data_IF_222277297415
#
_entry.id   IF_222277297415
#
_cell.length_a   1.000
_cell.length_b   1.000
_cell.length_c   1.000
_cell.angle_alpha   90.00
_cell.angle_beta   90.00
_cell.angle_gamma   90.00
#
_symmetry.space_group_name_H-M   'P 1'
#
loop_
_entity.id
_entity.type
_entity.pdbx_description
1 polymer ?
#
# COMPACT_ATOMS: atom_id res chain seq x y z
N UNK A 1 -1.31 -29.85 -14.60
CA UNK A 1 -0.32 -28.81 -13.92
C UNK A 1 -0.40 -28.62 -12.34
N UNK A 2 -1.76 -27.85 -12.29
CA UNK A 2 -2.15 -27.69 -10.84
C UNK A 2 -2.08 -28.90 -9.81
N UNK A 3 -3.04 -29.63 -10.30
CA UNK A 3 -3.02 -31.17 -9.79
C UNK A 3 -2.20 -32.70 -9.91
N UNK A 4 -1.11 -31.91 -10.42
CA UNK A 4 -0.05 -32.90 -10.49
C UNK A 4 1.33 -32.39 -9.44
N UNK A 5 1.15 -31.00 -9.05
CA UNK A 5 1.98 -30.69 -7.89
C UNK A 5 2.15 -31.29 -6.60
N UNK A 6 2.32 -31.43 -5.89
CA UNK A 6 2.80 -32.29 -4.57
C UNK A 6 2.50 -31.49 -3.04
N UNK A 7 2.13 -30.39 -3.35
CA UNK A 7 1.93 -29.63 -2.67
C UNK A 7 1.23 -29.75 -0.79
N UNK A 8 1.72 -29.07 -0.20
CA UNK A 8 1.37 -29.17 1.28
C UNK A 8 -0.34 -28.98 1.35
N UNK A 9 -0.94 -29.74 1.99
CA UNK A 9 -2.39 -29.57 2.05
C UNK A 9 -3.83 -28.72 2.33
N UNK A 10 -2.65 -27.50 3.39
CA UNK A 10 -3.20 -26.31 3.51
C UNK A 10 -3.16 -25.18 2.91
N UNK A 11 -2.22 -24.94 1.95
CA UNK A 11 -1.51 -24.24 0.82
C UNK A 11 -2.31 -25.12 0.03
N UNK A 12 -2.69 -26.31 -0.93
CA UNK A 12 -3.69 -26.38 -1.92
C UNK A 12 -5.00 -26.49 -1.35
N UNK A 13 -5.49 -26.39 -0.42
CA UNK A 13 -6.72 -26.51 0.06
C UNK A 13 -7.35 -24.25 -0.06
N UNK A 14 -5.97 -23.54 0.51
CA UNK A 14 -6.45 -22.40 0.57
C UNK A 14 -6.29 -21.82 -1.06
N UNK A 15 -5.30 -22.43 -1.62
CA UNK A 15 -5.46 -21.72 -2.83
C UNK A 15 -6.32 -22.11 -3.74
N UNK A 16 -6.66 -23.29 -4.05
CA UNK A 16 -7.78 -24.14 -4.58
C UNK A 16 -9.33 -22.81 -4.27
N UNK A 17 -9.45 -22.32 -3.05
CA UNK A 17 -10.78 -21.97 -2.79
C UNK A 17 -10.92 -20.11 -3.47
N UNK A 18 -9.35 -20.22 -4.06
CA UNK A 18 -9.22 -18.99 -5.14
C UNK A 18 -8.23 -18.92 -6.31
N UNK A 19 -8.54 -19.79 -7.03
CA UNK A 19 -7.19 -20.77 -8.02
C UNK A 19 -8.38 -20.21 -9.23
N UNK A 20 -9.43 -20.03 -9.46
CA UNK A 20 -10.51 -19.65 -10.57
C UNK A 20 -10.31 -18.46 -11.22
N UNK A 21 -10.64 -17.59 -9.49
CA UNK A 21 -10.57 -16.43 -9.91
C UNK A 21 -9.34 -16.07 -10.34
N UNK A 22 -8.31 -15.76 -9.38
CA UNK A 22 -7.10 -15.74 -9.72
C UNK A 22 -6.20 -15.72 -10.93
N UNK A 23 -6.77 -17.12 -11.39
CA UNK A 23 -6.11 -17.75 -12.70
C UNK A 23 -6.79 -16.96 -14.06
N UNK A 24 -8.43 -16.18 -13.89
CA UNK A 24 -9.04 -15.66 -14.66
C UNK A 24 -8.67 -14.24 -14.53
N UNK A 25 -8.17 -13.55 -13.53
CA UNK A 25 -8.36 -12.18 -13.25
C UNK A 25 -6.55 -11.61 -13.81
N UNK A 26 -5.48 -12.52 -13.47
CA UNK A 26 -4.34 -12.83 -13.55
C UNK A 26 -4.18 -12.80 -14.93
N UNK A 27 -5.11 -13.67 -15.79
CA UNK A 27 -5.10 -13.84 -17.55
C UNK A 27 -5.44 -13.05 -18.59
N UNK A 28 -6.58 -12.03 -17.58
CA UNK A 28 -7.18 -10.83 -18.10
C UNK A 28 -5.98 -9.82 -18.22
N UNK A 29 -5.41 -9.28 -17.22
CA UNK A 29 -4.01 -8.31 -16.97
C UNK A 29 -3.17 -8.33 -17.58
N UNK A 30 -2.37 -9.98 -18.22
CA UNK A 30 -1.56 -10.26 -18.66
C UNK A 30 -1.70 -10.95 -19.66
N UNK A 31 -2.77 -10.76 -20.69
CA UNK A 31 -3.31 -12.00 -21.94
C UNK A 31 -2.80 -12.79 -22.31
N UNK A 32 -3.32 -13.99 -21.17
CA UNK A 32 -3.65 -14.92 -20.95
C UNK A 32 -1.95 -15.84 -20.90
N UNK A 33 -1.30 -14.84 -20.29
CA UNK A 33 0.50 -15.68 -19.95
C UNK A 33 0.52 -16.40 -18.80
N UNK A 34 0.14 -17.81 -19.16
CA UNK A 34 -0.62 -19.04 -18.47
C UNK A 34 1.45 -19.19 -17.83
N UNK A 35 2.28 -19.29 -18.22
CA UNK A 35 4.09 -19.28 -17.91
C UNK A 35 3.66 -18.70 -16.65
N UNK A 36 4.04 -17.18 -16.67
CA UNK A 36 4.03 -16.05 -15.74
C UNK A 36 2.63 -16.41 -14.64
N UNK A 37 1.58 -16.89 -14.75
CA UNK A 37 0.46 -17.19 -13.90
C UNK A 37 0.86 -18.79 -13.03
N UNK A 38 1.74 -19.44 -12.90
CA UNK A 38 2.47 -20.80 -13.01
C UNK A 38 3.25 -20.40 -11.94
N UNK A 39 4.53 -19.00 -12.54
CA UNK A 39 5.50 -18.94 -12.02
C UNK A 39 4.65 -18.13 -10.55
N UNK A 40 3.57 -17.18 -10.82
CA UNK A 40 3.30 -16.41 -9.29
C UNK A 40 2.55 -17.67 -8.54
N UNK A 41 2.03 -18.74 -9.01
CA UNK A 41 1.19 -19.91 -7.78
C UNK A 41 2.53 -20.65 -7.82
N UNK A 42 3.89 -20.83 -7.89
CA UNK A 42 4.93 -21.44 -7.34
C UNK A 42 5.86 -20.63 -6.34
N UNK A 43 5.22 -18.92 -6.55
CA UNK A 43 6.10 -18.24 -5.66
C UNK A 43 5.36 -18.03 -4.18
N UNK A 44 4.21 -18.41 -4.41
CA UNK A 44 3.64 -18.19 -3.20
C UNK A 44 3.30 -19.42 -2.46
N UNK A 45 3.68 -20.73 -3.06
CA UNK A 45 4.26 -21.49 -2.38
C UNK A 45 5.77 -21.64 -1.53
N UNK A 46 6.54 -21.30 -2.58
CA UNK A 46 8.09 -20.77 -2.13
C UNK A 46 7.71 -19.83 -0.79
N UNK A 47 6.70 -19.10 -0.56
CA UNK A 47 6.72 -18.00 0.85
C UNK A 47 5.95 -19.03 1.37
N UNK A 48 4.77 -19.56 1.58
CA UNK A 48 4.31 -20.29 2.47
C UNK A 48 5.27 -21.31 2.98
N UNK A 49 5.92 -22.39 2.39
CA UNK A 49 6.64 -23.15 2.48
C UNK A 49 7.99 -22.51 3.48
N UNK A 50 8.20 -21.21 3.33
CA UNK A 50 9.32 -20.66 4.01
C UNK A 50 8.58 -19.69 5.48
N UNK A 51 7.59 -19.42 5.38
CA UNK A 51 6.59 -18.89 6.64
C UNK A 51 6.68 -19.93 7.89
N UNK A 52 7.32 -19.24 9.19
CA UNK A 52 7.59 -19.77 10.14
C UNK A 52 6.63 -20.76 10.65
N UNK A 53 6.33 -22.02 11.84
CA UNK A 53 5.46 -22.32 12.49
C UNK A 53 4.74 -21.57 13.20
N UNK A 54 5.09 -20.72 14.16
CA UNK A 54 4.92 -19.77 14.38
C UNK A 54 3.71 -18.98 13.89
N UNK A 55 4.27 -18.11 12.68
CA UNK A 55 3.08 -17.10 11.77
C UNK A 55 2.05 -17.59 11.31
N UNK A 56 2.81 -19.36 11.21
CA UNK A 56 1.36 -20.30 10.20
C UNK A 56 0.64 -20.73 11.74
N UNK A 57 0.66 -20.93 13.23
CA UNK A 57 -0.38 -21.15 14.18
C UNK A 57 -1.03 -19.36 14.28
N UNK A 58 -0.68 -18.43 14.37
CA UNK A 58 -1.10 -17.20 14.37
C UNK A 58 -1.71 -16.76 13.44
N UNK A 59 -1.82 -17.14 12.12
CA UNK A 59 -2.71 -17.28 10.92
C UNK A 59 -4.14 -18.19 11.32
N UNK A 60 -3.34 -19.41 11.57
CA UNK A 60 -4.74 -20.50 12.22
C UNK A 60 -5.59 -19.69 12.55
N UNK A 61 -5.25 -19.34 13.76
CA UNK A 61 -6.15 -18.41 15.17
C UNK A 61 -6.74 -17.38 14.52
N UNK A 62 -6.33 -16.37 13.43
CA UNK A 62 -6.80 -15.38 13.12
C UNK A 62 -7.91 -15.37 11.29
N UNK A 63 -7.57 -16.80 11.09
CA UNK A 63 -8.93 -17.70 10.12
C UNK A 63 -10.25 -18.22 11.13
N UNK A 64 -9.61 -18.13 11.82
CA UNK A 64 -10.78 -18.63 12.67
C UNK A 64 -11.59 -17.56 13.45
N UNK A 65 -11.07 -16.76 13.85
CA UNK A 65 -11.74 -15.55 14.45
C UNK A 65 -11.41 -14.00 13.31
N UNK A 66 -11.88 -14.35 11.73
CA UNK A 66 -12.23 -13.78 10.97
C UNK A 66 -12.51 -12.03 10.96
N UNK A 67 -13.39 -11.48 12.11
CA UNK A 67 -13.59 -10.34 12.71
C UNK A 67 -12.65 -9.44 13.82
N UNK A 68 -11.25 -10.03 14.25
CA UNK A 68 -10.18 -9.98 15.10
C UNK A 68 -10.12 -8.26 14.81
N UNK A 69 -9.81 -7.64 14.02
CA UNK A 69 -9.93 -6.19 13.76
C UNK A 69 -10.90 -5.24 13.48
N UNK A 70 -12.21 -5.66 13.68
CA UNK A 70 -12.88 -4.98 13.43
C UNK A 70 -13.93 -4.41 14.78
N UNK A 71 -13.72 -4.76 15.97
CA UNK A 71 -14.10 -4.58 17.25
C UNK A 71 -13.13 -3.55 17.54
N UNK A 72 -13.91 -2.91 19.13
CA UNK A 72 -13.10 -1.72 20.11
C UNK A 72 -12.18 -1.79 20.67
N UNK A 73 -11.82 -2.94 19.96
CA UNK A 73 -9.93 -3.33 21.01
C UNK A 73 -8.70 -3.13 20.83
N UNK A 74 -8.67 -2.57 18.95
CA UNK A 74 -7.79 -2.06 18.65
C UNK A 74 -7.89 -0.54 18.49
N UNK A 75 -6.48 -0.42 18.99
CA UNK A 75 -5.94 1.04 19.43
C UNK A 75 -4.07 0.90 18.73
N UNK A 76 -4.56 1.95 17.83
CA UNK A 76 -2.93 2.12 17.13
C UNK A 76 -2.35 3.23 17.27
N UNK A 77 -1.36 3.35 17.14
CA UNK A 77 0.21 4.08 17.36
C UNK A 77 1.03 4.05 15.60
N UNK A 78 0.57 4.75 15.22
CA UNK A 78 2.02 5.41 13.95
C UNK A 78 3.24 6.26 14.56
N UNK A 79 4.49 5.85 14.50
CA UNK A 79 5.46 6.03 14.66
C UNK A 79 6.99 6.15 13.76
N UNK A 80 7.52 6.91 13.24
CA UNK A 80 9.16 6.38 13.36
C UNK A 80 9.86 5.88 14.52
N UNK A 81 10.74 5.13 14.03
CA UNK A 81 11.21 3.97 14.79
C UNK A 81 11.88 4.89 15.39
N UNK A 82 13.12 5.57 15.11
CA UNK A 82 14.19 6.67 15.18
C UNK A 82 13.57 7.55 15.67
N UNK A 83 12.75 8.20 16.13
CA UNK A 83 11.73 9.33 16.52
C UNK A 83 11.36 8.62 18.15
N UNK A 84 10.95 7.21 17.75
CA UNK A 84 10.17 6.88 19.01
C UNK A 84 11.52 5.97 19.83
N UNK A 85 12.25 5.22 19.70
CA UNK A 85 13.40 4.73 19.78
C UNK A 85 14.30 4.16 19.86
N UNK A 86 14.80 5.05 18.54
CA UNK A 86 16.24 4.99 17.65
C UNK A 86 16.23 4.13 16.96
N UNK A 87 15.66 2.78 16.97
CA UNK A 87 15.91 1.42 16.85
C UNK A 87 14.82 0.55 16.60
N UNK A 88 14.81 -0.81 16.12
CA UNK A 88 13.87 -1.59 16.26
C UNK A 88 14.25 -2.62 17.93
N UNK A 89 15.17 -2.85 18.12
CA UNK A 89 15.31 -3.37 19.35
C UNK A 89 15.02 -2.15 20.60
N UNK A 90 15.12 -1.07 20.61
CA UNK A 90 14.52 0.29 21.19
C UNK A 90 13.27 0.11 20.87
N UNK A 91 12.75 0.02 20.12
CA UNK A 91 10.74 -0.14 20.23
C UNK A 91 10.44 -1.33 20.88
N UNK A 92 11.22 -2.50 20.91
CA UNK A 92 11.04 -4.04 21.63
C UNK A 92 11.58 -3.54 22.88
N UNK A 93 12.31 -3.02 23.24
CA UNK A 93 12.40 -2.78 24.71
C UNK A 93 11.32 -1.72 25.52
N UNK A 94 10.59 -1.03 24.45
CA UNK A 94 9.33 -0.28 25.13
C UNK A 94 7.99 -0.59 24.54
N UNK A 95 7.75 -2.04 24.52
CA UNK A 95 6.72 -2.65 24.50
C UNK A 95 5.77 -2.55 25.74
N UNK A 96 6.39 -2.80 26.84
CA UNK A 96 5.32 -2.48 28.08
C UNK A 96 5.15 -1.16 28.36
N UNK A 97 5.61 -0.26 27.63
CA UNK A 97 5.03 1.55 27.47
C UNK A 97 4.11 1.53 26.74
N UNK A 98 3.72 0.55 25.44
CA UNK A 98 2.98 0.78 24.28
C UNK A 98 1.50 -0.41 25.17
N UNK A 99 1.91 -1.40 25.57
CA UNK A 99 0.63 -2.10 26.30
C UNK A 99 0.09 -1.14 27.47
N UNK A 100 1.09 -0.67 28.40
CA UNK A 100 0.23 0.41 29.32
C UNK A 100 -0.51 1.63 28.60
N UNK A 101 -0.13 2.14 27.70
CA UNK A 101 -0.87 2.78 26.56
C UNK A 101 -2.26 2.40 26.13
N UNK A 102 -2.66 0.90 26.53
CA UNK A 102 -3.69 0.24 25.68
C UNK A 102 -3.19 -0.09 24.53
N UNK A 103 -1.76 0.22 23.70
CA UNK A 103 -1.88 0.17 22.39
C UNK A 103 -1.73 -1.40 21.88
N UNK A 104 -2.22 -2.11 20.88
CA UNK A 104 -2.23 -3.40 20.63
C UNK A 104 -1.76 -3.08 19.07
N UNK A 105 -1.55 -2.39 18.02
CA UNK A 105 -1.69 -1.88 16.77
C UNK A 105 -0.04 -1.01 16.82
N UNK A 106 0.90 -1.33 16.00
CA UNK A 106 2.21 -0.71 16.31
C UNK A 106 2.42 -0.43 14.79
N UNK A 107 2.30 0.75 14.06
CA UNK A 107 2.58 1.52 12.39
C UNK A 107 3.92 1.79 12.58
N UNK A 108 4.39 1.20 12.11
CA UNK A 108 6.25 1.65 11.92
C UNK A 108 6.07 2.35 10.27
N UNK A 109 6.45 3.66 10.59
CA UNK A 109 6.80 4.38 9.26
C UNK A 109 8.16 3.89 8.36
N UNK A 110 7.98 4.05 7.32
CA UNK A 110 9.02 3.66 6.24
C UNK A 110 10.68 3.55 6.99
N UNK A 111 11.01 2.36 6.97
CA UNK A 111 12.14 1.51 7.41
C UNK A 111 12.96 0.61 6.99
N UNK A 112 12.54 0.27 5.41
CA UNK A 112 13.09 -0.28 4.70
C UNK A 112 14.63 0.47 4.19
N UNK A 113 15.80 0.45 3.72
CA UNK A 113 16.39 0.63 2.71
C UNK A 113 16.35 1.92 2.21
N UNK A 114 16.77 3.21 2.33
CA UNK A 114 16.33 4.10 1.29
C UNK A 114 17.93 5.34 1.27
N UNK A 115 17.76 5.91 0.47
CA UNK A 115 18.38 7.09 0.55
C UNK A 115 18.88 8.38 1.22
N UNK A 116 19.93 8.45 1.96
CA UNK A 116 20.14 9.57 2.47
C UNK A 116 19.42 11.28 1.96
N UNK A 117 19.06 11.61 2.78
CA UNK A 117 18.29 13.03 2.24
C UNK A 117 17.79 13.14 0.42
N UNK A 118 17.32 12.04 0.27
CA UNK A 118 16.64 11.99 -0.96
C UNK A 118 15.84 10.82 -0.78
N UNK A 119 14.89 10.75 0.43
CA UNK A 119 14.15 9.35 0.61
C UNK A 119 12.60 10.03 0.85
N UNK A 120 12.24 11.02 1.04
CA UNK A 120 10.56 11.40 1.18
C UNK A 120 10.33 11.00 2.60
N UNK A 121 10.90 10.91 3.40
CA UNK A 121 11.04 10.01 4.93
C UNK A 121 10.94 8.79 4.67
N UNK A 122 11.62 8.21 3.94
CA UNK A 122 11.61 6.61 3.74
C UNK A 122 10.92 6.20 2.89
N UNK A 123 9.96 6.91 1.29
CA UNK A 123 9.24 6.41 0.67
C UNK A 123 10.05 6.27 -0.57
N UNK A 124 10.85 7.06 -0.50
CA UNK A 124 11.92 6.19 -1.66
C UNK A 124 12.92 4.69 -1.07
N UNK A 125 12.15 3.84 -1.75
CA UNK A 125 12.54 2.13 -1.11
C UNK A 125 13.88 2.11 -2.17
N UNK A 126 15.18 1.59 -1.95
CA UNK A 126 15.85 1.67 -2.36
C UNK A 126 16.35 0.03 -2.49
N UNK A 127 15.77 -0.92 -1.22
CA UNK A 127 15.93 -2.45 -1.26
C UNK A 127 14.74 -2.72 -0.16
N UNK A 128 13.30 -3.61 -0.89
CA UNK A 128 12.84 -3.99 -0.28
C UNK A 128 13.27 -4.77 0.51
N UNK A 129 14.26 -5.54 1.13
CA UNK A 129 14.48 -6.70 1.57
C UNK A 129 15.38 -6.19 2.52
N UNK A 130 16.04 -4.98 2.54
CA UNK A 130 17.23 -4.49 3.82
C UNK A 130 16.24 -3.77 4.96
N UNK A 131 16.41 -3.42 6.30
CA UNK A 131 15.91 -2.65 7.13
C UNK A 131 17.10 -1.25 6.69
N UNK A 132 16.82 -0.34 6.70
CA UNK A 132 17.62 1.19 7.18
C UNK A 132 18.50 0.73 8.25
N UNK A 133 20.27 0.55 7.44
CA UNK A 133 21.05 0.33 8.52
C UNK A 133 21.20 0.46 10.32
N UNK A 134 20.72 2.04 10.16
CA UNK A 134 20.68 3.43 11.42
C UNK A 134 19.55 2.11 12.24
N UNK A 135 18.82 1.26 11.23
CA UNK A 135 17.28 1.25 12.54
C UNK A 135 17.54 -0.35 13.05
N UNK A 136 18.67 -1.44 12.57
CA UNK A 136 18.40 -2.27 12.15
C UNK A 136 18.80 -3.53 11.29
N UNK A 137 17.91 -4.36 11.50
CA UNK A 137 17.99 -5.38 10.17
C UNK A 137 16.77 -6.22 10.29
N UNK A 138 16.91 -7.02 9.03
CA UNK A 138 15.39 -8.10 8.82
C UNK A 138 15.18 -8.73 10.09
N UNK A 139 16.16 -9.13 10.55
CA UNK A 139 16.29 -9.91 11.72
C UNK A 139 15.74 -9.62 13.22
N UNK A 140 16.51 -8.18 13.20
CA UNK A 140 15.39 -7.30 14.33
C UNK A 140 14.07 -6.96 13.89
N UNK A 141 13.80 -6.83 12.78
CA UNK A 141 12.40 -6.71 12.73
C UNK A 141 11.52 -8.12 12.78
N UNK A 142 11.91 -9.03 12.59
CA UNK A 142 11.06 -10.15 12.97
C UNK A 142 11.22 -10.54 14.19
N UNK A 143 12.35 -10.68 15.26
CA UNK A 143 12.13 -10.24 16.34
C UNK A 143 11.44 -9.49 17.33
N UNK A 144 11.14 -8.27 16.40
CA UNK A 144 10.39 -7.11 16.95
C UNK A 144 8.79 -7.71 16.85
N UNK A 145 8.44 -8.40 15.54
CA UNK A 145 7.13 -9.10 15.51
C UNK A 145 7.10 -10.14 16.09
N UNK A 146 7.84 -11.23 16.72
CA UNK A 146 7.67 -12.00 17.73
C UNK A 146 7.17 -11.52 18.85
N UNK A 147 8.11 -10.65 18.93
CA UNK A 147 7.59 -9.70 20.58
C UNK A 147 6.45 -9.09 20.59
N UNK A 148 5.90 -8.72 19.61
CA UNK A 148 4.49 -7.98 19.41
C UNK A 148 3.72 -9.01 19.96
N UNK A 149 3.97 -10.12 18.86
CA UNK A 149 2.74 -11.58 19.01
C UNK A 149 2.55 -11.72 20.16
N UNK A 150 4.09 -11.64 21.02
CA UNK A 150 3.68 -12.40 22.69
C UNK A 150 2.98 -11.37 23.72
N UNK A 151 3.04 -10.33 23.33
CA UNK A 151 1.89 -9.33 23.55
C UNK A 151 0.44 -9.14 23.34
N UNK A 152 0.34 -10.24 22.48
CA UNK A 152 -0.70 -9.74 21.93
C UNK A 152 -1.09 -8.40 20.59
N UNK A 153 0.22 -7.51 20.30
CA UNK A 153 0.05 -6.45 19.89
C UNK A 153 0.34 -7.22 17.97
N UNK A 154 0.05 -6.12 17.36
CA UNK A 154 0.15 -6.05 15.56
C UNK A 154 1.10 -5.37 15.29
N UNK A 155 1.81 -5.70 13.90
CA UNK A 155 3.01 -4.65 13.30
C UNK A 155 2.55 -4.25 12.17
N UNK A 156 2.21 -3.07 11.74
CA UNK A 156 1.84 -2.47 10.35
C UNK A 156 3.09 -1.57 9.87
N UNK A 157 3.45 -2.52 8.67
CA UNK A 157 4.31 -1.52 7.73
C UNK A 157 3.64 -0.49 6.61
N UNK A 158 4.55 0.30 6.08
CA UNK A 158 4.32 0.88 4.66
C UNK A 158 4.88 -0.41 3.50
N UNK A 159 3.99 -0.21 2.48
CA UNK A 159 4.36 -0.85 1.65
C UNK A 159 4.28 -0.31 0.54
N UNK A 160 5.35 0.25 -0.37
CA UNK A 160 5.65 1.23 -1.04
C UNK A 160 5.60 0.56 -2.76
N UNK A 161 4.77 0.40 -3.03
CA UNK A 161 4.24 0.06 -4.14
C UNK A 161 4.45 0.38 -5.36
N UNK A 162 3.78 1.58 -5.56
CA UNK A 162 4.02 2.68 -6.98
C UNK A 162 5.27 2.60 -7.22
N UNK A 163 6.16 2.91 -6.80
CA UNK A 163 7.46 3.31 -7.07
C UNK A 163 8.79 2.42 -6.32
N UNK A 164 9.62 3.03 -6.96
CA UNK A 164 11.18 2.58 -6.02
C UNK A 164 11.60 4.03 -6.12
N UNK A 165 13.04 4.01 -5.26
CA UNK A 165 14.11 4.83 -5.28
C UNK A 165 14.78 4.64 -7.38
N UNK A 166 15.42 5.55 -7.57
CA UNK A 166 15.96 5.82 -8.53
C UNK A 166 17.53 4.93 -8.40
N UNK A 167 17.55 4.39 -6.75
CA UNK A 167 18.63 3.92 -6.76
C UNK A 167 18.74 2.53 -6.08
N UNK A 168 17.51 1.95 -6.46
CA UNK A 168 17.17 0.60 -6.28
C UNK A 168 17.64 -0.18 -7.38
N UNK A 169 17.58 -1.37 -7.22
CA UNK A 169 18.36 -2.36 -7.83
C UNK A 169 18.36 -2.43 -9.46
N UNK A 170 16.83 -1.87 -9.74
CA UNK A 170 15.94 -2.27 -11.17
C UNK A 170 16.22 -0.91 -11.50
N UNK A 171 16.24 -0.01 -11.24
CA UNK A 171 16.36 1.52 -11.74
C UNK A 171 17.69 1.57 -11.84
N UNK A 172 19.11 0.59 -11.48
CA UNK A 172 20.46 1.39 -11.75
C UNK A 172 20.74 0.66 -12.96
N UNK A 173 20.10 -0.51 -13.35
CA UNK A 173 19.84 -1.92 -14.41
C UNK A 173 19.19 -0.67 -15.47
N UNK A 174 18.18 -0.69 -15.21
CA UNK A 174 17.02 0.00 -16.01
C UNK A 174 17.72 1.68 -16.75
N UNK A 175 18.56 2.38 -16.10
CA UNK A 175 19.52 3.49 -16.28
C UNK A 175 20.60 3.28 -16.90
N UNK A 176 21.29 1.94 -16.69
CA UNK A 176 22.47 1.42 -17.65
C UNK A 176 21.98 0.86 -18.62
N UNK A 177 21.12 0.92 -19.17
CA UNK A 177 20.45 0.19 -20.40
C UNK A 177 19.67 -0.91 -20.61
N UNK A 178 19.64 -1.66 -19.31
CA UNK A 178 19.06 -3.12 -19.40
C UNK A 178 17.69 -2.82 -19.67
N UNK A 179 17.33 -3.67 -20.77
CA UNK A 179 15.93 -3.19 -21.70
C UNK A 179 14.92 -4.17 -20.84
N UNK A 180 15.33 -5.70 -20.12
CA UNK A 180 14.68 -5.77 -19.29
C UNK A 180 14.21 -5.41 -17.94
N UNK A 181 15.01 -4.84 -17.61
CA UNK A 181 14.59 -3.57 -16.49
C UNK A 181 13.69 -1.97 -16.67
N UNK A 182 14.81 -1.67 -18.03
CA UNK A 182 13.69 -0.36 -18.57
C UNK A 182 11.90 -0.63 -18.47
N UNK A 183 12.10 -1.69 -18.90
CA UNK A 183 10.48 -2.56 -18.89
C UNK A 183 9.34 -2.43 -17.50
N UNK A 184 10.32 -2.73 -16.61
CA UNK A 184 9.98 -2.46 -15.08
C UNK A 184 9.25 -1.34 -14.99
N UNK A 185 9.68 -0.30 -15.62
CA UNK A 185 9.42 1.30 -15.67
C UNK A 185 8.63 1.99 -16.86
N UNK A 186 8.32 3.32 -17.01
CA UNK A 186 7.87 3.74 -17.97
C UNK A 186 9.32 4.68 -18.62
N UNK A 187 9.92 4.20 -19.35
CA UNK A 187 10.53 5.07 -20.28
C UNK A 187 10.23 5.12 -21.70
N UNK A 188 10.28 6.19 -22.28
CA UNK A 188 10.68 6.82 -23.90
C UNK A 188 11.43 7.17 -24.24
N UNK A 189 11.58 7.57 -25.22
CA UNK A 189 12.61 7.58 -26.24
C UNK A 189 12.67 9.28 -26.23
N UNK A 190 11.63 9.91 -26.34
CA UNK A 190 11.64 11.64 -26.38
C UNK A 190 10.10 11.90 -25.29
N UNK A 191 9.71 13.45 -25.28
CA UNK A 191 9.14 13.91 -24.55
C UNK A 191 7.39 13.74 -25.28
N UNK A 192 7.13 13.06 -26.73
CA UNK A 192 5.67 12.97 -27.72
C UNK A 192 4.88 12.35 -26.70
N UNK A 193 5.48 11.37 -25.88
CA UNK A 193 4.47 10.48 -24.60
C UNK A 193 4.26 10.97 -23.98
N UNK A 194 5.07 11.43 -23.25
CA UNK A 194 5.08 12.16 -21.89
C UNK A 194 4.58 13.34 -22.20
N UNK A 195 4.45 14.20 -22.91
CA UNK A 195 3.76 15.82 -23.02
C UNK A 195 2.15 15.12 -23.55
N UNK A 196 1.59 14.31 -23.96
CA UNK A 196 0.27 13.57 -23.92
C UNK A 196 -0.16 13.02 -22.36
N UNK A 197 0.17 12.69 -21.60
CA UNK A 197 0.29 12.21 -20.36
C UNK A 197 -0.10 13.36 -19.18
N UNK A 198 0.94 14.61 -19.53
CA UNK A 198 0.93 16.01 -19.00
C UNK A 198 -0.90 17.14 -18.81
N UNK A 199 -1.08 16.20 -20.36
CA UNK A 199 -2.51 17.04 -20.27
C UNK A 199 -3.99 16.46 -19.42
N UNK A 200 -3.51 14.94 -19.11
CA UNK A 200 -4.76 14.41 -18.30
C UNK A 200 -4.27 13.79 -16.57
N UNK A 201 -2.84 13.86 -16.59
CA UNK A 201 -2.35 13.37 -15.27
C UNK A 201 -2.08 14.88 -13.94
N UNK A 202 -3.19 14.64 -13.13
CA UNK A 202 -2.49 15.82 -12.00
C UNK A 202 -1.18 15.73 -11.14
N UNK A 203 -0.44 16.72 -10.80
CA UNK A 203 0.56 16.63 -10.67
C UNK A 203 0.54 16.69 -9.08
N UNK A 204 1.41 15.84 -8.39
CA UNK A 204 1.04 15.64 -6.68
C UNK A 204 1.82 16.57 -5.93
N UNK A 205 2.91 16.76 -6.40
CA UNK A 205 3.81 17.71 -6.00
C UNK A 205 3.87 19.12 -6.79
N UNK A 206 2.86 19.99 -7.47
CA UNK A 206 3.36 20.96 -8.35
C UNK A 206 4.55 21.91 -7.81
N UNK A 207 4.74 22.34 -6.49
CA UNK A 207 5.53 22.68 -6.06
C UNK A 207 7.07 22.27 -5.67
N UNK A 208 7.34 20.99 -5.08
CA UNK A 208 8.23 20.45 -4.77
C UNK A 208 8.82 19.65 -6.27
N UNK A 209 8.37 19.07 -6.60
CA UNK A 209 8.33 18.40 -7.89
C UNK A 209 7.44 18.72 -9.45
N UNK A 210 8.09 19.21 -9.67
CA UNK A 210 6.65 19.62 -11.01
C UNK A 210 6.85 19.24 -11.83
N UNK A 211 5.49 18.66 -12.41
CA UNK A 211 5.45 17.41 -13.91
C UNK A 211 5.33 15.53 -13.62
N UNK A 212 5.31 15.09 -14.07
CA UNK A 212 5.08 13.51 -13.53
C UNK A 212 6.13 12.57 -14.73
N UNK A 213 7.31 13.37 -15.13
CA UNK A 213 8.26 12.77 -15.63
C UNK A 213 9.67 13.65 -15.31
N UNK A 214 10.51 12.92 -15.18
CA UNK A 214 11.93 13.33 -15.59
C UNK A 214 13.31 12.64 -16.91
N UNK A 215 13.83 13.45 -16.99
CA UNK A 215 14.75 12.91 -17.94
C UNK A 215 16.00 12.54 -16.91
N UNK A 216 16.17 11.63 -17.83
CA UNK A 216 17.60 10.47 -17.36
C UNK A 216 18.85 10.39 -18.08
N UNK A 217 19.77 11.33 -18.13
CA UNK A 217 20.68 11.82 -18.59
C UNK A 217 21.47 10.29 -18.93
N UNK A 218 21.60 9.33 -18.00
CA UNK A 218 22.72 8.15 -18.07
C UNK A 218 21.82 7.10 -18.75
N UNK A 219 20.75 7.12 -19.52
CA UNK A 219 19.70 6.06 -20.04
C UNK A 219 19.18 6.92 -21.46
N UNK A 220 19.10 8.37 -21.73
CA UNK A 220 19.54 9.27 -23.02
C UNK A 220 17.47 9.17 -22.76
N UNK A 221 16.72 8.81 -22.00
CA UNK A 221 15.56 8.98 -21.90
C UNK A 221 14.49 9.41 -20.85
N UNK A 222 13.31 9.48 -21.44
CA UNK A 222 12.41 10.29 -20.05
C UNK A 222 12.01 9.07 -19.10
N UNK A 223 11.94 9.16 -18.21
CA UNK A 223 10.64 8.34 -17.31
C UNK A 223 10.14 9.15 -16.31
N UNK A 224 8.73 8.27 -16.03
CA UNK A 224 7.81 8.47 -15.26
C UNK A 224 7.98 8.32 -13.24
N UNK A 225 7.74 9.73 -13.48
CA UNK A 225 8.28 9.89 -11.95
C UNK A 225 6.87 11.18 -11.37
N UNK A 226 5.77 10.27 -11.13
CA UNK A 226 4.97 10.63 -10.16
C UNK A 226 4.52 11.54 -8.85
N UNK A 227 5.70 11.22 -8.41
CA UNK A 227 6.35 11.82 -7.30
C UNK A 227 7.99 12.48 -7.23
N UNK A 228 8.45 12.50 -6.51
CA UNK A 228 9.89 13.20 -6.65
C UNK A 228 10.53 12.24 -7.75
N UNK A 229 11.47 13.18 -8.57
CA UNK A 229 12.36 12.82 -9.44
C UNK A 229 13.13 11.93 -9.22
N UNK A 230 13.41 11.61 -7.99
CA UNK A 230 14.00 10.23 -7.44
C UNK A 230 13.47 8.83 -7.03
N UNK A 231 11.81 9.10 -7.11
CA UNK A 231 10.72 7.69 -7.03
C UNK A 231 10.26 7.67 -8.73
N UNK A 232 11.07 6.44 -9.08
CA UNK A 232 10.23 5.77 -10.47
C UNK A 232 9.08 4.98 -10.26
N UNK A 233 8.49 5.44 -11.49
CA UNK A 233 6.84 4.97 -11.06
C UNK A 233 7.26 3.52 -11.58
N UNK A 234 6.54 2.21 -11.08
CA UNK A 234 6.66 0.99 -11.67
C UNK A 234 5.47 0.55 -12.58
N UNK A 235 5.95 -0.26 -13.62
CA UNK A 235 4.83 -0.61 -14.53
C UNK A 235 4.21 -1.70 -14.39
N UNK A 236 3.07 -2.02 -13.62
CA UNK A 236 2.60 -3.06 -13.99
C UNK A 236 1.44 -3.86 -14.66
N UNK A 237 1.73 -3.18 -15.31
CA UNK A 237 1.31 -2.90 -16.76
C UNK A 237 2.29 -5.16 -17.21
N UNK A 238 3.26 -4.92 -16.96
CA UNK A 238 4.45 -6.13 -16.69
C UNK A 238 4.28 -7.24 -15.58
N UNK A 239 3.93 -8.39 -15.99
CA UNK A 239 3.86 -9.69 -14.69
C UNK A 239 4.69 -9.85 -13.66
N UNK A 240 6.18 -9.39 -14.20
CA UNK A 240 7.33 -9.70 -13.73
C UNK A 240 7.32 -8.52 -12.23
N UNK A 241 7.12 -7.61 -12.74
CA UNK A 241 6.82 -6.41 -11.77
C UNK A 241 6.04 -6.66 -10.58
N UNK A 242 4.14 -7.26 -10.91
CA UNK A 242 3.52 -7.70 -9.98
C UNK A 242 3.74 -8.71 -9.28
N UNK A 243 4.25 -9.68 -9.65
CA UNK A 243 4.95 -10.99 -8.65
C UNK A 243 6.31 -10.52 -8.19
N UNK A 244 7.07 -9.81 -8.83
CA UNK A 244 8.07 -9.62 -7.74
C UNK A 244 7.71 -8.58 -6.59
N UNK A 245 6.78 -7.59 -7.35
CA UNK A 245 6.55 -6.87 -5.54
C UNK A 245 5.38 -7.58 -4.20
N UNK A 246 4.64 -8.54 -5.15
CA UNK A 246 4.15 -9.29 -4.16
C UNK A 246 4.70 -10.11 -3.48
N UNK A 247 5.98 -10.64 -3.87
CA UNK A 247 6.96 -11.31 -3.21
C UNK A 247 7.82 -10.57 -2.11
N UNK A 248 7.97 -9.06 -2.11
CA UNK A 248 8.69 -8.43 -1.52
C UNK A 248 7.83 -7.81 -0.33
N UNK A 249 6.29 -7.88 -0.86
CA UNK A 249 5.37 -7.90 0.29
C UNK A 249 5.09 -9.10 1.01
N UNK A 250 5.11 -10.30 0.64
CA UNK A 250 4.75 -11.72 1.64
C UNK A 250 6.14 -12.05 2.39
N UNK A 251 7.47 -11.51 1.90
CA UNK A 251 8.66 -11.71 2.43
C UNK A 251 8.37 -10.36 3.78
N UNK A 252 7.58 -9.29 3.64
CA UNK A 252 7.27 -8.41 4.92
C UNK A 252 6.37 -9.13 5.97
N UNK A 253 5.64 -10.18 5.31
CA UNK A 253 4.75 -10.55 6.06
C UNK A 253 5.49 -11.81 6.88
N UNK A 254 6.52 -12.70 6.24
CA UNK A 254 7.02 -13.50 6.50
C UNK A 254 8.13 -12.86 8.11
N UNK A 255 8.41 -11.87 7.91
CA UNK A 255 9.08 -11.32 9.24
C UNK A 255 8.07 -10.62 10.10
N UNK A 256 6.88 -11.30 10.28
CA UNK A 256 5.89 -11.00 11.11
C UNK A 256 4.98 -9.64 11.30
N UNK A 257 4.97 -9.08 9.78
CA UNK A 257 4.13 -7.26 9.62
C UNK A 257 2.67 -8.67 9.45
N UNK A 258 1.97 -8.02 10.65
CA UNK A 258 0.55 -8.01 10.03
C UNK A 258 -0.47 -7.55 9.31
N UNK A 259 0.07 -6.26 9.19
CA UNK A 259 -0.71 -5.17 8.29
C UNK A 259 0.13 -4.74 7.13
N UNK A 260 -0.35 -4.55 5.94
CA UNK A 260 0.62 -4.23 5.26
C UNK A 260 -0.43 -2.48 4.52
N UNK A 261 0.25 -1.70 4.80
CA UNK A 261 -0.26 -0.16 4.57
C UNK A 261 0.39 -0.14 3.05
N UNK A 262 -0.59 -0.43 1.48
CA UNK A 262 -0.47 -0.05 0.34
C UNK A 262 -0.46 1.41 0.12
N UNK A 263 0.59 1.27 0.05
CA UNK A 263 0.74 3.43 -0.19
C UNK A 263 0.63 3.51 -1.87
N UNK A 264 0.24 4.58 -1.88
CA UNK A 264 0.04 5.58 -3.63
C UNK A 264 -0.90 4.44 -4.58
N UNK A 265 -1.30 3.44 -3.82
CA UNK A 265 -2.29 2.22 -4.58
C UNK A 265 -3.33 2.73 -5.91
N UNK A 266 -3.87 4.24 -5.60
CA UNK A 266 -4.41 4.66 -7.06
C UNK A 266 -3.56 4.97 -8.20
N UNK A 267 -2.31 4.83 -7.93
CA UNK A 267 -1.37 5.17 -8.69
C UNK A 267 -0.88 4.09 -9.65
N UNK A 268 -1.18 3.08 -9.34
CA UNK A 268 -0.31 1.43 -9.87
C UNK A 268 -0.15 1.62 -11.11
N UNK A 269 -1.61 2.13 -11.89
CA UNK A 269 -1.86 1.86 -13.66
C UNK A 269 -1.63 2.90 -13.93
N UNK A 270 -1.30 3.16 -15.96
CA UNK A 270 -1.00 4.18 -16.22
C UNK A 270 -1.70 3.83 -17.33
N UNK A 271 -2.73 4.99 -18.47
CA UNK A 271 -3.20 4.72 -19.21
C UNK A 271 -3.70 6.24 -19.97
N UNK A 272 -3.12 6.16 -21.09
CA UNK A 272 -2.97 7.72 -21.68
C UNK A 272 -4.57 7.87 -22.14
N UNK A 273 -4.38 9.28 -21.96
CA UNK A 273 -5.82 9.91 -21.65
C UNK A 273 -6.49 10.05 -20.48
N UNK A 274 -5.94 9.34 -19.68
CA UNK A 274 -7.00 9.10 -18.33
C UNK A 274 -5.90 10.24 -17.41
N UNK A 275 -6.55 10.11 -16.04
CA UNK A 275 -5.97 11.12 -15.05
C UNK A 275 -4.45 9.66 -14.37
N UNK A 276 -4.65 8.16 -14.84
CA UNK A 276 -3.70 7.72 -14.37
C UNK A 276 -4.31 7.40 -12.98
N UNK A 277 -4.97 7.46 -12.21
CA UNK A 277 -5.96 7.18 -10.91
C UNK A 277 -6.72 6.25 -10.59
N UNK A 278 -7.31 5.29 -10.02
CA UNK A 278 -8.61 4.55 -9.92
C UNK A 278 -8.40 3.73 -10.89
N UNK A 279 -7.61 3.57 -12.08
CA UNK A 279 -7.85 2.63 -13.03
C UNK A 279 -8.60 1.12 -12.87
N UNK A 280 -9.26 0.67 -13.67
CA UNK A 280 -10.23 -0.24 -13.02
C UNK A 280 -9.00 -2.12 -12.73
N UNK A 281 -7.91 -1.62 -13.45
CA UNK A 281 -6.98 -2.58 -13.36
C UNK A 281 -6.19 -2.37 -11.84
N UNK A 282 -6.29 -1.46 -11.38
CA UNK A 282 -5.68 -0.94 -9.75
C UNK A 282 -6.53 -2.18 -8.98
N UNK A 283 -7.95 -1.83 -9.19
CA UNK A 283 -8.55 -3.16 -8.19
C UNK A 283 -8.48 -4.30 -8.52
N UNK A 284 -8.20 -4.93 -9.27
CA UNK A 284 -7.82 -6.27 -10.54
C UNK A 284 -6.35 -6.30 -9.39
N UNK A 285 -5.59 -6.09 -9.66
CA UNK A 285 -4.22 -6.05 -8.65
C UNK A 285 -4.04 -5.89 -7.44
N UNK A 286 -5.06 -5.26 -6.26
CA UNK A 286 -5.82 -5.22 -5.21
C UNK A 286 -5.89 -6.41 -4.43
N UNK A 287 -6.86 -7.23 -5.63
CA UNK A 287 -7.98 -8.18 -5.44
C UNK A 287 -6.96 -9.52 -5.63
N UNK A 288 -6.05 -9.22 -6.80
CA UNK A 288 -5.01 -10.53 -6.72
C UNK A 288 -3.92 -10.62 -5.73
N UNK A 289 -3.80 -9.34 -4.92
CA UNK A 289 -2.69 -9.02 -3.64
C UNK A 289 -3.79 -9.57 -2.54
N UNK A 290 -4.90 -9.47 -2.30
CA UNK A 290 -5.62 -9.99 -1.46
C UNK A 290 -5.75 -11.29 -1.67
N UNK A 291 -5.73 -12.24 -2.42
CA UNK A 291 -6.02 -13.47 -2.50
C UNK A 291 -4.57 -14.17 -2.12
N UNK A 292 -3.56 -13.51 -2.72
CA UNK A 292 -2.33 -13.80 -2.71
C UNK A 292 -1.86 -14.05 -1.10
N UNK A 293 -2.42 -13.12 -0.48
CA UNK A 293 -1.92 -13.23 1.51
C UNK A 293 -3.59 -14.19 1.95
N UNK A 294 -4.44 -14.57 1.30
CA UNK A 294 -5.15 -14.97 2.17
C UNK A 294 -4.88 -16.60 1.44
N UNK A 295 -3.90 -16.50 0.75
CA UNK A 295 -3.54 -18.08 0.36
C UNK A 295 -1.90 -18.48 1.75
N UNK A 296 -1.12 -17.13 1.68
CA UNK A 296 -0.06 -17.82 2.02
C UNK A 296 -0.02 -17.56 3.65
N UNK A 297 -0.49 -16.44 3.73
CA UNK A 297 -0.28 -15.82 5.10
C UNK A 297 -1.89 -15.18 5.82
N UNK A 298 -2.51 -16.01 5.94
CA UNK A 298 -4.49 -15.10 6.32
C UNK A 298 -4.45 -14.72 7.25
N UNK A 299 -3.76 -14.64 8.18
CA UNK A 299 -3.66 -13.48 9.59
C UNK A 299 -3.25 -11.96 8.73
N UNK A 300 -2.72 -11.86 7.75
CA UNK A 300 -2.09 -10.65 6.72
C UNK A 300 -3.78 -9.31 7.15
N UNK A 301 -3.61 -8.45 6.76
CA UNK A 301 -4.93 -7.81 6.77
C UNK A 301 -3.53 -6.38 5.36
N UNK A 302 -4.84 -5.45 4.55
CA UNK A 302 -4.06 -4.82 3.52
C UNK A 302 -5.05 -3.62 4.09
N UNK A 303 -4.17 -2.76 4.29
CA UNK A 303 -5.14 -1.04 4.82
C UNK A 303 -4.34 -0.35 3.31
N UNK A 304 -5.96 -0.05 2.62
CA UNK A 304 -5.17 0.76 1.56
C UNK A 304 -5.23 2.19 1.99
N UNK A 305 -4.15 2.95 1.60
CA UNK A 305 -4.69 4.36 1.63
C UNK A 305 -4.36 5.15 -0.17
N UNK A 306 -5.81 5.66 0.58
CA UNK A 306 -6.58 6.43 -0.88
C UNK A 306 -7.13 8.06 0.02
N UNK A 307 -6.17 9.14 -0.75
CA UNK A 307 -6.28 10.45 -0.17
C UNK A 307 -6.55 11.05 -1.56
N UNK A 308 -8.35 10.38 -1.33
CA UNK A 308 -9.31 11.29 -1.97
C UNK A 308 -11.08 11.78 -1.56
N UNK A 309 -11.46 11.56 -2.57
CA UNK A 309 -13.04 12.31 -1.80
C UNK A 309 -13.67 10.55 -1.81
N UNK A 310 -14.55 10.45 -0.58
CA UNK A 310 -14.99 9.84 -0.36
C UNK A 310 -15.73 8.32 -1.08
N UNK A 311 -16.55 9.20 -2.33
CA UNK A 311 -16.73 7.83 -3.45
C UNK A 311 -15.63 7.43 -4.06
N UNK A 312 -14.22 7.84 -4.11
CA UNK A 312 -13.04 7.23 -4.57
C UNK A 312 -12.76 6.49 -3.73
N UNK A 313 -12.83 6.39 -2.24
CA UNK A 313 -11.92 5.53 -1.08
C UNK A 313 -12.93 4.21 -1.00
N UNK A 314 -14.36 3.98 -1.15
CA UNK A 314 -15.06 3.00 -1.08
C UNK A 314 -15.16 2.30 -2.18
N UNK A 315 -14.67 1.75 -3.04
CA UNK A 315 -14.73 0.82 -3.68
C UNK A 315 -13.09 0.16 -4.15
N UNK A 316 -12.15 0.99 -2.92
CA UNK A 316 -11.03 -0.18 -2.81
C UNK A 316 -11.27 -1.46 -1.80
N UNK A 317 -12.16 -1.45 -1.05
CA UNK A 317 -13.13 -2.36 -0.15
C UNK A 317 -13.45 -3.36 -1.18
N UNK A 318 -13.97 -3.21 -2.53
CA UNK A 318 -14.58 -4.26 -3.37
C UNK A 318 -16.01 -4.68 -2.95
N UNK A 319 -16.51 -5.30 -3.21
CA UNK A 319 -17.62 -6.16 -2.77
C UNK A 319 -17.41 -7.22 -2.02
N UNK A 320 -18.80 -7.75 -1.29
CA UNK A 320 -18.65 -8.45 -0.01
C UNK A 320 -18.61 -9.68 -0.65
N UNK A 321 -18.60 -10.26 -1.83
CA UNK A 321 -18.40 -11.58 -2.95
C UNK A 321 -16.77 -11.08 -3.01
N UNK A 322 -16.37 -10.05 -3.68
CA UNK A 322 -15.06 -9.97 -4.12
C UNK A 322 -14.20 -9.12 -3.35
N UNK A 323 -14.11 -9.08 -2.04
CA UNK A 323 -13.09 -8.23 -1.44
C UNK A 323 -11.41 -8.06 -1.78
N UNK A 324 -11.31 -6.22 -1.64
CA UNK A 324 -9.94 -6.18 -1.91
C UNK A 324 -9.62 -5.44 -0.63
N UNK A 325 -9.18 -4.75 -0.32
CA UNK A 325 -8.53 -4.21 1.39
C UNK A 325 -9.65 -4.08 2.68
N UNK A 326 -8.71 -4.89 3.65
CA UNK A 326 -9.40 -5.30 5.09
C UNK A 326 -9.73 -3.71 5.40
N UNK A 327 -9.22 -2.67 5.63
CA UNK A 327 -9.15 -1.96 5.90
C UNK A 327 -8.62 -0.18 4.89
N UNK A 328 -9.09 0.81 5.35
CA UNK A 328 -8.71 1.82 4.40
C UNK A 328 -8.80 2.90 5.48
N UNK A 329 -7.88 4.15 5.22
CA UNK A 329 -7.67 5.37 5.96
C UNK A 329 -8.81 6.37 5.95
N UNK A 330 -9.70 6.82 7.26
CA UNK A 330 -10.45 7.68 7.28
C UNK A 330 -10.47 8.62 6.74
N UNK A 331 -9.68 9.46 5.45
CA UNK A 331 -9.17 10.53 5.05
C UNK A 331 -10.31 11.22 4.80
N UNK A 332 -11.52 11.11 4.96
CA UNK A 332 -12.54 12.20 4.67
C UNK A 332 -13.27 12.49 6.03
N UNK A 333 -13.37 11.88 7.25
CA UNK A 333 -13.70 11.90 8.44
C UNK A 333 -12.52 12.61 8.72
N UNK A 334 -11.78 12.59 8.87
CA UNK A 334 -10.28 13.70 9.67
C UNK A 334 -10.50 14.61 8.88
N UNK A 335 -10.61 14.97 7.45
CA UNK A 335 -10.30 16.36 6.55
C UNK A 335 -11.39 17.31 7.33
N UNK A 336 -12.70 16.53 7.35
CA UNK A 336 -14.16 16.96 7.55
C UNK A 336 -14.50 17.73 9.29
N UNK A 337 -13.25 16.72 9.76
CA UNK A 337 -13.08 17.21 11.65
C UNK A 337 -12.66 18.59 11.64
N UNK A 338 -11.75 18.31 10.92
CA UNK A 338 -10.30 19.82 10.90
C UNK A 338 -11.30 21.13 10.57
N UNK A 339 -11.83 20.86 9.54
CA UNK A 339 -13.13 21.77 8.49
C UNK A 339 -14.09 21.78 10.08
N UNK A 340 -14.56 21.35 10.22
CA UNK A 340 -15.82 21.76 11.18
C UNK A 340 -15.27 22.41 12.10
N UNK A 341 -14.29 22.30 12.73
CA UNK A 341 -13.34 22.93 14.14
C UNK A 341 -13.17 24.08 13.57
N UNK A 342 -12.69 24.65 12.41
CA UNK A 342 -11.96 25.79 11.71
C UNK A 342 -13.68 26.70 11.37
N UNK A 343 -14.71 26.08 11.10
CA UNK A 343 -16.12 26.29 10.68
C UNK A 343 -17.02 26.56 11.63
N UNK A 344 -16.69 26.25 12.54
CA UNK A 344 -17.77 26.09 13.61
C UNK A 344 -18.86 25.23 13.19
N UNK A 345 -19.02 24.81 12.28
CA UNK A 345 -19.84 24.20 10.90
C UNK A 345 -20.36 22.65 11.19
N UNK A 346 -21.01 22.06 11.47
CA UNK A 346 -21.41 20.53 11.74
C UNK A 346 -21.86 19.69 10.43
N UNK A 347 -22.58 20.47 9.30
CA UNK A 347 -22.90 20.42 8.51
C UNK A 347 -22.68 19.29 7.59
N UNK A 348 -20.95 19.63 7.12
CA UNK A 348 -20.13 18.70 6.18
C UNK A 348 -19.89 17.50 7.22
N UNK A 349 -19.65 17.32 8.42
CA UNK A 349 -19.41 16.17 9.11
C UNK A 349 -20.19 15.15 9.23
N UNK A 350 -21.46 15.85 9.71
CA UNK A 350 -22.48 14.68 9.57
C UNK A 350 -23.21 14.52 8.35
N UNK A 351 -23.12 15.29 7.18
CA UNK A 351 -23.44 14.76 6.12
C UNK A 351 -22.64 13.36 5.39
N UNK A 352 -21.00 13.38 5.94
CA UNK A 352 -20.14 12.71 5.74
C UNK A 352 -20.37 11.20 6.52
N UNK A 353 -20.58 11.87 7.75
CA UNK A 353 -21.18 10.55 9.10
C UNK A 353 -22.06 9.79 8.32
N UNK A 354 -23.58 10.49 7.67
CA UNK A 354 -24.74 9.81 7.56
C UNK A 354 -23.91 9.14 6.12
N UNK A 355 -23.14 9.17 5.25
CA UNK A 355 -22.78 8.31 4.04
C UNK A 355 -22.01 7.27 4.84
N UNK A 356 -21.17 7.54 5.68
CA UNK A 356 -20.09 6.27 6.00
C UNK A 356 -21.09 5.72 6.98
N UNK A 357 -21.93 5.82 7.54
CA UNK A 357 -22.97 4.38 8.88
C UNK A 357 -24.09 3.98 7.59
N UNK A 358 -24.05 4.30 6.46
CA UNK A 358 -24.64 3.88 5.49
C UNK A 358 -24.10 2.24 4.42
N UNK A 359 -22.79 2.44 4.72
CA UNK A 359 -22.10 1.73 4.09
C UNK A 359 -22.06 -0.24 4.66
N UNK A 360 -21.86 -0.58 4.28
CA UNK A 360 -21.76 -2.03 4.54
C UNK A 360 -20.87 -2.52 5.79
N UNK A 361 -22.12 -3.10 6.93
CA UNK A 361 -20.90 -2.94 8.59
C UNK A 361 -19.64 -3.80 8.61
N UNK A 362 -19.47 -4.74 7.51
CA UNK A 362 -18.27 -5.42 7.03
C UNK A 362 -16.77 -4.52 6.29
N UNK A 363 -17.39 -3.15 6.29
CA UNK A 363 -16.16 -2.23 5.60
C UNK A 363 -15.79 -1.40 7.24
N UNK A 364 -14.04 -1.41 7.64
CA UNK A 364 -13.38 -0.86 8.31
C UNK A 364 -12.63 -0.45 8.04
N UNK A 365 -13.07 0.85 8.57
CA UNK A 365 -12.18 2.17 8.76
C UNK A 365 -10.88 2.33 9.82
N UNK A 366 -10.16 2.95 9.04
CA UNK A 366 -8.18 3.21 10.19
C UNK A 366 -9.27 5.24 10.55
N UNK A 367 -9.75 5.01 11.36
CA UNK A 367 -10.25 6.68 11.78
C UNK A 367 -8.46 7.17 12.60
N UNK A 368 -8.12 8.33 11.97
CA UNK A 368 -7.28 9.35 13.06
C UNK A 368 -7.79 10.57 12.43
N UNK A 369 -6.65 11.19 13.01
CA UNK A 369 -6.63 13.02 13.57
C UNK A 369 -6.14 13.64 12.76
N UNK A 370 -4.29 12.85 13.21
CA UNK A 370 -3.47 13.03 12.12
C UNK A 370 -2.40 12.09 11.69
N UNK A 371 -1.87 12.34 10.77
CA UNK A 371 -0.64 11.41 10.50
C UNK A 371 0.89 12.23 9.85
N UNK A 372 1.47 11.42 9.41
CA UNK A 372 3.06 12.11 8.89
C UNK A 372 2.63 13.02 7.72
N UNK A 373 1.85 12.73 6.61
CA UNK A 373 1.40 14.04 5.70
C UNK A 373 0.74 15.18 6.52
N UNK A 374 0.89 15.76 5.15
CA UNK A 374 -0.21 16.93 5.51
C UNK A 374 -1.94 16.83 5.75
N UNK A 375 -2.61 18.10 5.63
CA UNK A 375 -3.94 17.82 5.65
C UNK A 375 -4.64 18.38 4.42
N UNK A 376 -4.77 17.07 3.08
CA UNK A 376 -5.55 17.75 1.67
C UNK A 376 -6.71 17.67 2.16
N UNK A 377 -7.24 18.80 1.63
CA UNK A 377 -8.95 19.63 1.70
C UNK A 377 -9.54 18.60 0.63
N UNK A 378 -9.45 17.62 0.40
CA UNK A 378 -10.89 16.33 -0.48
C UNK A 378 -11.70 16.73 0.33
N UNK A 379 -12.44 17.67 0.24
CA UNK A 379 -13.71 17.63 0.46
C UNK A 379 -14.98 17.29 -0.19
N UNK A 380 -16.23 16.95 0.14
CA UNK A 380 -17.10 17.51 -0.94
C UNK A 380 -17.67 18.76 -0.96
N UNK A 381 -16.98 19.33 -2.08
CA UNK A 381 -17.61 21.00 -2.27
C UNK A 381 -18.83 20.88 -3.22
N UNK A 382 -19.38 19.88 -3.94
CA UNK A 382 -20.80 19.61 -4.39
C UNK A 382 -21.66 20.16 -2.95
N UNK A 383 -21.66 19.17 -2.45
CA UNK A 383 -22.13 19.53 -0.86
C UNK A 383 -22.61 20.92 -0.69
N UNK A 384 -21.19 21.07 -0.21
CA UNK A 384 -20.74 22.42 0.49
C UNK A 384 -21.17 23.71 -0.97
N UNK A 385 -21.43 23.82 -1.39
CA UNK A 385 -21.66 24.56 -2.58
C UNK A 385 -23.02 24.73 -2.66
N UNK A 386 -23.76 24.51 -2.19
CA UNK A 386 -25.46 24.64 -1.68
C UNK A 386 -25.37 25.69 -0.24
N UNK A 387 -23.77 25.86 0.46
CA UNK A 387 -24.17 26.58 1.58
C UNK A 387 -23.04 27.98 1.45
N UNK A 388 -22.79 28.07 -0.02
CA UNK A 388 -21.77 29.12 -0.35
C UNK A 388 -20.71 29.18 -0.26
N UNK A 389 -20.32 27.65 0.48
CA UNK A 389 -18.52 27.44 0.20
C UNK A 389 -18.31 26.60 -1.12
N UNK A 390 -17.93 27.92 -1.57
CA UNK A 390 -16.79 27.33 -3.20
C UNK A 390 -15.48 26.50 -2.75
N UNK A 391 -14.90 25.96 -3.27
CA UNK A 391 -13.74 25.36 -3.22
C UNK A 391 -12.31 25.74 -3.48
N UNK A 392 -12.14 26.83 -3.88
CA UNK A 392 -10.90 28.01 -3.99
C UNK A 392 -10.91 28.56 -2.83
N UNK A 393 -12.07 29.26 -2.75
CA UNK A 393 -12.15 30.60 -1.85
C UNK A 393 -12.21 29.37 -0.24
N UNK A 394 -12.84 28.73 -0.43
CA UNK A 394 -13.08 27.72 1.20
C UNK A 394 -11.29 26.81 1.69
N UNK A 395 -11.03 26.70 0.06
CA UNK A 395 -9.49 25.95 0.36
C UNK A 395 -8.18 27.00 0.98
N UNK A 396 -8.77 27.77 0.95
CA UNK A 396 -7.74 29.48 1.46
C UNK A 396 -8.21 30.18 2.84
N UNK A 397 -9.94 30.02 3.07
CA UNK A 397 -10.04 29.94 4.37
C UNK A 397 -9.05 29.27 5.60
N UNK A 398 -9.22 27.49 4.99
CA UNK A 398 -9.23 26.89 5.48
C UNK A 398 -7.56 26.57 5.61
#
# INVERSE_FOLDING_TARGET
MFEEKNWEPEFSERLARHYDELKWLYAELYHNDQQAFEYFCGMLHDYYVQRSDALKQWDQMREEETGWYKGNDMLGMLMYTNCFAGTLKGVREHLDYLEECGLNYIHLMPLLESPAGRSDGGYAVADFRKVQPELGTMEDLADLGDACHSHGMCVCLDFVMNHTSEDHEWAKRARAGEKEYQDRYFFYDDWDIPNEFEKTVPQVFPTTAPGNFTWCEEAGKVVMTTFYPYQWDLNYANPVVFNDMTADMLNLCNHGVDIIRLDATPYIWKELGTDCRNLPQVHTLVRLMRMATEVVCPGTLLLGEIVMEPSKVVPYFGTLEKPECHMIYNVTTMASTWHTVATHDVRLLRHQMETVFALPHEYTFLNYLRCHDDIGWGLDYKFLKQFGMEEVPHKKFL
#
